data_IF_695576383415
#
_entry.id   IF_695576383415
#
_cell.length_a   1.000
_cell.length_b   1.000
_cell.length_c   1.000
_cell.angle_alpha   90.00
_cell.angle_beta   90.00
_cell.angle_gamma   90.00
#
_symmetry.space_group_name_H-M   'P 1'
#
loop_
_entity.id
_entity.type
_entity.pdbx_description
1 polymer ?
#
# COMPACT_ATOMS: atom_id res chain seq x y z
N UNK A 1 29.19 14.78 -23.79
CA UNK A 1 28.66 14.14 -22.36
C UNK A 1 28.35 15.89 -21.58
N UNK A 2 26.37 15.80 -21.38
CA UNK A 2 25.90 16.96 -20.87
C UNK A 2 26.37 16.82 -19.11
N UNK A 3 26.87 17.81 -18.35
CA UNK A 3 26.58 17.39 -16.94
C UNK A 3 25.33 16.84 -16.48
N UNK A 4 25.09 15.73 -16.01
CA UNK A 4 23.88 15.20 -15.17
C UNK A 4 23.11 16.18 -14.19
N UNK A 5 22.59 17.24 -13.94
CA UNK A 5 21.96 18.60 -13.27
C UNK A 5 21.35 17.24 -12.34
N UNK A 6 21.32 17.11 -10.81
CA UNK A 6 20.29 16.49 -10.32
C UNK A 6 19.19 17.51 -9.59
N UNK A 7 18.25 17.65 -9.92
CA UNK A 7 17.16 18.56 -9.10
C UNK A 7 17.31 18.33 -8.06
N UNK A 8 17.50 19.42 -6.92
CA UNK A 8 17.54 19.10 -5.27
C UNK A 8 16.17 18.37 -5.14
N UNK A 9 15.32 18.27 -5.59
CA UNK A 9 13.84 17.99 -5.17
C UNK A 9 14.02 16.20 -5.56
N UNK A 10 14.72 15.82 -6.78
CA UNK A 10 15.65 14.38 -6.98
C UNK A 10 15.92 14.03 -5.93
N UNK A 11 17.10 14.70 -5.46
CA UNK A 11 17.96 13.78 -4.42
C UNK A 11 17.02 14.22 -3.10
N UNK A 12 16.18 14.79 -2.74
CA UNK A 12 15.19 14.53 -1.53
C UNK A 12 14.14 13.61 -1.49
N UNK A 13 13.56 13.36 -2.87
CA UNK A 13 12.66 11.82 -3.37
C UNK A 13 13.46 10.74 -2.80
N UNK A 14 15.09 10.86 -3.72
CA UNK A 14 15.37 9.58 -3.88
C UNK A 14 16.33 9.12 -2.36
N UNK A 15 16.51 9.89 -1.35
CA UNK A 15 16.66 9.85 0.10
C UNK A 15 15.99 9.54 0.41
N UNK A 16 14.50 9.72 0.44
CA UNK A 16 13.16 9.60 1.68
C UNK A 16 12.90 7.89 0.85
N UNK A 17 13.12 7.28 -0.34
CA UNK A 17 12.78 6.38 -0.75
C UNK A 17 13.85 5.24 -0.46
N UNK A 18 15.13 5.86 -0.38
CA UNK A 18 15.93 4.68 0.08
C UNK A 18 16.01 4.72 1.77
N UNK A 19 15.41 5.64 2.54
CA UNK A 19 15.20 5.67 3.81
C UNK A 19 13.63 4.61 4.10
N UNK A 20 12.80 4.84 3.28
CA UNK A 20 11.67 3.47 3.11
C UNK A 20 11.66 2.41 2.85
N UNK A 21 12.79 2.19 1.65
CA UNK A 21 13.18 0.83 1.44
C UNK A 21 14.03 -0.01 2.63
N UNK A 22 15.08 1.03 3.81
CA UNK A 22 15.44 0.80 4.95
C UNK A 22 14.70 0.02 6.15
N UNK A 23 13.21 0.97 6.14
CA UNK A 23 12.34 0.73 7.03
C UNK A 23 11.89 -1.06 6.74
N UNK A 24 11.37 -0.85 5.40
CA UNK A 24 10.33 -2.18 4.77
C UNK A 24 11.18 -3.37 4.68
N UNK A 25 12.72 -3.47 4.44
CA UNK A 25 13.63 -4.74 4.52
C UNK A 25 13.62 -5.10 6.05
N UNK A 26 13.80 -3.86 7.57
CA UNK A 26 13.17 -4.37 8.61
C UNK A 26 12.11 -4.86 9.35
N UNK A 27 11.29 -4.39 8.53
CA UNK A 27 9.66 -5.08 8.81
C UNK A 27 9.45 -6.77 8.24
N UNK A 28 10.02 -6.80 7.02
CA UNK A 28 10.60 -8.37 6.32
C UNK A 28 10.80 -9.21 7.59
N UNK A 29 12.35 -8.26 7.43
CA UNK A 29 13.10 -9.49 8.75
C UNK A 29 12.13 -10.13 9.98
N UNK A 30 11.84 -9.19 10.51
CA UNK A 30 10.90 -9.02 11.46
C UNK A 30 9.30 -10.00 11.51
N UNK A 31 9.00 -9.70 10.01
CA UNK A 31 8.02 -10.63 9.85
C UNK A 31 8.84 -12.31 9.36
N UNK A 32 9.66 -12.95 9.20
CA UNK A 32 10.63 -13.61 9.34
C UNK A 32 10.98 -14.37 10.79
N UNK A 33 11.42 -13.54 11.26
CA UNK A 33 11.08 -13.81 13.13
C UNK A 33 10.32 -14.21 13.62
N UNK A 34 8.62 -13.76 13.29
CA UNK A 34 7.33 -13.81 13.92
C UNK A 34 7.30 -15.30 13.53
N UNK A 35 7.56 -15.38 12.23
CA UNK A 35 7.03 -16.83 12.12
C UNK A 35 7.75 -18.16 12.95
N UNK A 36 8.66 -17.71 13.34
CA UNK A 36 10.00 -18.51 13.74
C UNK A 36 9.96 -18.92 15.03
N UNK A 37 8.76 -17.66 16.12
CA UNK A 37 9.03 -17.32 17.55
C UNK A 37 8.08 -18.43 17.97
N UNK A 38 8.57 -19.15 19.35
CA UNK A 38 7.53 -20.20 19.68
C UNK A 38 6.25 -19.80 20.32
N UNK A 39 6.05 -18.31 20.66
CA UNK A 39 4.63 -18.23 21.36
C UNK A 39 3.72 -17.61 19.79
N UNK A 40 4.32 -17.59 18.45
CA UNK A 40 3.06 -17.68 17.05
C UNK A 40 2.78 -19.12 17.14
N UNK A 41 4.01 -19.92 17.44
CA UNK A 41 3.76 -21.34 17.22
C UNK A 41 2.86 -22.32 18.23
N UNK A 42 2.89 -21.95 19.17
CA UNK A 42 2.14 -22.36 20.25
C UNK A 42 0.33 -22.44 20.31
N UNK A 43 -0.07 -23.62 19.03
CA UNK A 43 -0.78 -23.66 18.51
C UNK A 43 -2.49 -23.50 18.76
N UNK A 44 -3.12 -23.23 19.69
CA UNK A 44 -4.16 -23.50 19.87
C UNK A 44 -5.23 -22.42 19.65
N UNK A 45 -4.52 -21.11 19.91
CA UNK A 45 -4.92 -19.58 19.81
C UNK A 45 -5.00 -19.07 18.20
N UNK A 46 -3.56 -19.31 17.86
CA UNK A 46 -3.47 -18.88 16.81
C UNK A 46 -3.55 -19.25 15.62
N UNK A 47 -3.18 -20.87 15.35
CA UNK A 47 -4.51 -21.79 14.54
C UNK A 47 -5.66 -21.27 14.22
N UNK A 48 -6.71 -21.34 15.22
CA UNK A 48 -8.00 -20.19 14.90
C UNK A 48 -8.25 -19.33 14.29
N UNK A 49 -7.30 -18.54 14.28
CA UNK A 49 -7.66 -16.75 13.73
C UNK A 49 -6.29 -16.79 12.80
N UNK A 50 -5.92 -17.58 11.99
CA UNK A 50 -5.42 -17.87 10.74
C UNK A 50 -4.65 -16.83 10.08
N UNK A 51 -3.81 -15.90 10.82
CA UNK A 51 -3.15 -14.69 10.39
C UNK A 51 -2.44 -15.47 9.00
N UNK A 52 -2.13 -14.63 7.81
CA UNK A 52 -1.39 -15.28 7.25
C UNK A 52 -0.40 -14.52 6.90
N UNK A 53 0.87 -14.59 7.47
CA UNK A 53 2.30 -14.03 7.30
C UNK A 53 2.63 -13.96 6.32
N UNK A 54 2.56 -15.13 5.25
CA UNK A 54 3.30 -15.57 4.35
C UNK A 54 2.41 -14.33 3.07
N UNK A 55 0.97 -13.90 3.38
CA UNK A 55 0.75 -12.87 2.62
C UNK A 55 1.22 -11.49 3.21
N UNK A 56 1.07 -11.36 4.36
CA UNK A 56 1.79 -10.23 5.03
C UNK A 56 3.46 -9.98 4.21
N UNK A 57 4.30 -10.91 4.20
CA UNK A 57 5.55 -10.80 3.72
C UNK A 57 5.36 -10.66 2.24
N UNK A 58 4.62 -11.19 1.31
CA UNK A 58 4.23 -11.14 -0.02
C UNK A 58 3.88 -9.66 -0.29
N UNK A 59 3.11 -9.04 0.89
CA UNK A 59 2.73 -7.66 0.60
C UNK A 59 4.25 -6.76 0.70
N UNK A 60 4.63 -7.08 1.84
CA UNK A 60 6.09 -5.80 2.05
C UNK A 60 6.91 -5.86 0.56
N UNK A 61 6.86 -7.53 0.07
CA UNK A 61 8.36 -7.39 -1.35
C UNK A 61 6.99 -6.52 -2.19
N UNK A 62 5.85 -6.72 -2.10
CA UNK A 62 5.16 -5.55 -2.99
C UNK A 62 5.32 -4.23 -3.07
N UNK A 63 5.45 -3.77 -1.84
CA UNK A 63 5.51 -2.17 -1.33
C UNK A 63 7.28 -2.18 -1.49
N UNK A 64 8.01 -3.05 -0.93
CA UNK A 64 9.46 -2.65 -2.13
C UNK A 64 9.61 -2.39 -3.22
N UNK A 65 8.88 -3.61 -4.13
CA UNK A 65 8.84 -2.93 -5.69
C UNK A 65 8.27 -1.99 -6.42
N UNK A 66 7.48 -1.27 -5.69
CA UNK A 66 6.96 -0.50 -6.21
C UNK A 66 7.38 0.99 -5.20
N UNK A 67 8.00 1.15 -4.29
CA UNK A 67 9.24 1.55 -4.22
C UNK A 67 10.50 1.92 -5.32
N UNK A 68 11.33 0.90 -5.80
CA UNK A 68 11.79 0.34 -6.32
C UNK A 68 11.26 1.06 -7.83
N UNK A 69 10.44 0.82 -8.37
CA UNK A 69 9.60 1.24 -9.43
C UNK A 69 9.36 2.53 -9.65
N UNK A 70 8.90 3.36 -8.65
CA UNK A 70 9.19 5.00 -8.06
C UNK A 70 10.38 5.19 -8.42
N UNK A 71 11.49 4.95 -7.85
CA UNK A 71 12.99 5.27 -8.23
C UNK A 71 13.09 5.32 -9.45
N UNK A 72 12.91 4.55 -10.07
CA UNK A 72 13.22 4.15 -11.71
C UNK A 72 12.45 5.03 -12.13
N UNK A 73 11.17 5.50 -12.37
CA UNK A 73 10.39 6.54 -12.80
C UNK A 73 11.12 7.85 -12.50
N UNK A 74 11.40 8.40 -11.40
CA UNK A 74 11.78 9.64 -11.19
C UNK A 74 13.46 9.60 -12.07
N UNK A 75 13.81 8.71 -12.23
CA UNK A 75 14.89 9.14 -12.69
C UNK A 75 14.93 9.07 -14.34
N UNK A 76 14.01 8.16 -14.83
CA UNK A 76 13.55 7.55 -16.15
C UNK A 76 13.15 8.68 -16.72
N UNK A 77 12.04 9.14 -16.17
CA UNK A 77 11.39 10.52 -16.83
C UNK A 77 11.80 11.85 -16.18
N UNK A 78 12.47 12.60 -17.41
CA UNK A 78 13.02 14.08 -17.39
C UNK A 78 12.31 14.62 -17.78
N UNK A 79 11.10 14.59 -18.50
CA UNK A 79 10.56 15.58 -19.06
C UNK A 79 8.97 14.60 -19.71
N UNK A 80 7.63 15.17 -18.68
CA UNK A 80 6.50 14.60 -18.58
C UNK A 80 6.04 15.68 -19.44
N UNK A 81 6.15 16.51 -20.12
CA UNK A 81 5.67 17.73 -21.15
C UNK A 81 4.78 16.78 -22.48
N UNK A 82 5.25 15.66 -23.05
CA UNK A 82 4.72 15.33 -24.24
C UNK A 82 3.81 13.61 -24.02
N UNK A 83 3.02 13.75 -23.20
CA UNK A 83 2.35 12.46 -23.12
C UNK A 83 1.40 12.07 -24.49
N UNK A 84 1.26 11.54 -25.12
CA UNK A 84 0.36 11.60 -25.89
C UNK A 84 -1.08 11.10 -25.24
N UNK A 85 -1.80 11.66 -25.55
CA UNK A 85 -3.31 11.23 -24.85
C UNK A 85 -4.06 10.18 -25.42
N UNK A 86 -3.72 8.63 -25.06
CA UNK A 86 -4.14 7.41 -25.30
C UNK A 86 -5.70 7.84 -25.35
N UNK A 87 -6.46 7.72 -26.01
CA UNK A 87 -8.03 7.60 -26.22
C UNK A 87 -8.31 6.39 -26.58
N UNK A 88 -8.63 5.24 -25.26
CA UNK A 88 -9.86 4.34 -25.51
C UNK A 88 -10.45 4.31 -24.48
N UNK A 89 -11.97 5.20 -24.37
CA UNK A 89 -12.69 5.23 -23.19
C UNK A 89 -13.71 3.53 -23.28
N UNK A 90 -13.79 2.30 -23.62
CA UNK A 90 -14.13 1.43 -23.63
C UNK A 90 -13.37 0.48 -22.74
N UNK A 91 -11.76 0.50 -22.77
CA UNK A 91 -11.10 -0.51 -21.83
C UNK A 91 -10.67 -0.05 -20.99
N UNK A 92 -10.38 1.23 -20.53
CA UNK A 92 -10.23 2.27 -19.75
C UNK A 92 -10.73 2.13 -18.09
N UNK A 93 -12.21 2.18 -18.75
CA UNK A 93 -13.24 2.19 -17.38
C UNK A 93 -13.04 0.52 -16.91
N UNK A 94 -13.61 -0.38 -18.12
CA UNK A 94 -13.56 -1.69 -16.82
C UNK A 94 -12.72 -2.09 -16.24
N UNK A 95 -10.95 -1.79 -16.83
CA UNK A 95 -9.51 -1.30 -16.17
C UNK A 95 -9.67 -1.22 -14.95
N UNK A 96 -9.80 0.29 -14.89
CA UNK A 96 -9.71 1.30 -13.89
C UNK A 96 -10.82 0.76 -12.91
N UNK A 97 -11.59 0.22 -13.00
CA UNK A 97 -12.34 -0.70 -11.92
C UNK A 97 -12.13 -1.71 -11.30
N UNK A 98 -11.86 -2.56 -12.28
CA UNK A 98 -11.27 -4.41 -12.35
C UNK A 98 -9.59 -3.74 -10.87
N UNK A 99 -9.09 -2.29 -11.25
CA UNK A 99 -8.26 -1.63 -10.87
C UNK A 99 -8.78 -1.32 -9.30
N UNK A 100 -9.44 -0.61 -8.94
CA UNK A 100 -10.27 -0.04 -7.78
C UNK A 100 -10.64 -1.56 -6.84
N UNK A 101 -11.20 -2.15 -7.20
CA UNK A 101 -11.52 -3.48 -6.68
C UNK A 101 -10.72 -4.25 -5.82
N UNK A 102 -9.16 -4.50 -6.67
CA UNK A 102 -8.56 -5.26 -6.58
C UNK A 102 -7.56 -4.63 -4.95
N UNK A 103 -7.33 -3.08 -5.48
CA UNK A 103 -6.97 -2.36 -3.99
C UNK A 103 -7.78 -2.52 -2.99
N UNK A 104 -8.91 -2.36 -3.11
CA UNK A 104 -9.86 -3.03 -2.01
C UNK A 104 -10.04 -3.67 -1.36
N UNK A 105 -9.61 -4.82 -2.02
CA UNK A 105 -9.73 -6.43 -1.29
C UNK A 105 -8.08 -6.44 -1.19
N UNK A 106 -7.08 -6.00 -1.80
CA UNK A 106 -5.82 -6.32 -1.00
C UNK A 106 -5.68 -5.38 0.16
N UNK A 107 -6.51 -3.82 0.30
CA UNK A 107 -6.16 -2.88 1.72
C UNK A 107 -6.99 -3.69 2.38
N UNK A 108 -8.59 -4.08 2.45
CA UNK A 108 -9.20 -4.86 3.44
C UNK A 108 -8.33 -6.00 3.97
N UNK A 109 -7.75 -7.13 3.19
CA UNK A 109 -7.03 -7.78 3.59
C UNK A 109 -5.59 -7.76 4.37
N UNK A 110 -5.00 -6.46 3.72
CA UNK A 110 -3.88 -6.42 4.72
C UNK A 110 -4.40 -6.19 5.90
N UNK A 111 -5.32 -5.06 6.13
CA UNK A 111 -5.50 -4.14 7.78
C UNK A 111 -5.70 -5.63 8.38
N UNK A 112 -6.98 -6.58 7.92
CA UNK A 112 -7.89 -7.48 8.24
C UNK A 112 -6.12 -8.26 9.38
N UNK A 113 -5.36 -8.79 8.49
CA UNK A 113 -4.02 -9.40 9.10
C UNK A 113 -3.47 -8.55 9.99
N UNK A 114 -3.39 -7.60 10.05
CA UNK A 114 -2.17 -6.46 10.84
C UNK A 114 -3.23 -5.80 12.29
N UNK A 115 -4.39 -5.74 11.80
CA UNK A 115 -5.42 -5.87 13.11
C UNK A 115 -5.17 -7.11 14.11
N UNK A 116 -5.73 -8.23 13.54
CA UNK A 116 -5.48 -9.51 14.08
C UNK A 116 -4.15 -9.70 14.44
N UNK A 117 -3.19 -9.31 13.79
CA UNK A 117 -1.41 -9.68 14.86
C UNK A 117 -1.20 -8.36 15.36
N UNK A 118 -1.70 -7.42 15.65
CA UNK A 118 -1.55 -6.28 16.78
C UNK A 118 -2.49 -6.87 18.38
N UNK A 119 -4.03 -6.95 17.70
CA UNK A 119 -4.53 -7.83 18.89
C UNK A 119 -3.99 -8.90 19.63
N UNK A 120 -3.65 -9.88 19.02
CA UNK A 120 -3.22 -11.30 19.06
C UNK A 120 -2.04 -11.49 19.45
N UNK A 121 -1.00 -10.65 19.06
CA UNK A 121 0.22 -10.70 19.81
C UNK A 121 0.54 -10.35 21.23
N UNK A 122 0.43 -11.43 22.04
CA UNK A 122 0.50 -11.39 23.34
C UNK A 122 1.84 -10.94 23.92
N UNK A 123 1.20 -9.42 24.37
CA UNK A 123 2.61 -8.38 25.24
C UNK A 123 3.65 -9.31 25.76
N UNK A 124 3.81 -10.98 26.33
CA UNK A 124 4.45 -11.45 26.90
C UNK A 124 5.60 -12.32 26.17
N UNK A 125 5.23 -12.07 24.60
CA UNK A 125 5.86 -12.72 23.53
C UNK A 125 7.68 -11.89 23.74
N UNK A 126 8.53 -12.19 24.19
CA UNK A 126 10.34 -11.96 24.05
C UNK A 126 10.62 -11.57 22.43
N UNK A 127 10.43 -12.32 21.40
CA UNK A 127 10.04 -11.75 19.86
C UNK A 127 9.90 -10.82 19.49
N UNK A 128 8.73 -9.95 19.82
CA UNK A 128 8.07 -9.40 19.41
C UNK A 128 9.00 -7.47 19.65
N UNK A 129 9.36 -7.49 18.91
CA UNK A 129 9.66 -5.55 19.09
C UNK A 129 8.83 -5.02 18.96
N UNK A 130 8.42 -4.15 19.64
CA UNK A 130 7.42 -3.47 19.97
C UNK A 130 7.20 -2.26 18.87
N UNK A 131 8.46 -1.82 18.74
CA UNK A 131 8.44 -1.02 17.46
C UNK A 131 8.03 -1.22 15.76
N UNK A 132 8.24 -2.81 15.60
CA UNK A 132 7.74 -3.26 14.06
C UNK A 132 6.64 -3.25 14.61
N UNK A 133 6.42 -4.14 15.87
CA UNK A 133 4.86 -4.13 15.66
C UNK A 133 3.71 -2.93 15.36
N UNK A 134 4.42 -1.72 16.01
CA UNK A 134 3.21 -0.59 16.15
C UNK A 134 3.43 -0.37 14.29
N UNK A 135 4.46 -0.07 13.99
CA UNK A 135 4.87 0.05 12.14
C UNK A 135 4.10 -0.58 11.40
N UNK A 136 3.93 -2.11 11.57
CA UNK A 136 3.61 -3.30 11.01
C UNK A 136 1.69 -2.38 10.89
N UNK A 137 1.44 -2.53 12.04
CA UNK A 137 -0.32 -1.91 12.70
C UNK A 137 -0.51 -0.35 11.73
N UNK A 138 0.45 0.53 12.12
CA UNK A 138 0.26 1.81 11.39
C UNK A 138 0.27 1.57 9.90
N UNK A 139 1.02 0.81 9.45
CA UNK A 139 1.33 0.99 7.50
C UNK A 139 -0.13 -0.16 7.21
N UNK A 140 -0.49 -1.26 7.74
CA UNK A 140 -1.98 -1.94 7.47
C UNK A 140 -3.52 -0.43 7.58
N UNK A 141 -3.21 -0.02 8.63
CA UNK A 141 -4.81 1.20 9.31
C UNK A 141 -4.17 2.21 8.02
N UNK A 142 -3.25 2.48 7.73
CA UNK A 142 -2.80 4.26 6.87
C UNK A 142 -3.07 3.30 5.42
N UNK A 143 -3.06 2.17 5.04
CA UNK A 143 -3.11 1.74 3.60
C UNK A 143 -4.59 1.23 3.52
N UNK A 144 -5.59 0.78 4.37
CA UNK A 144 -7.29 1.07 4.43
C UNK A 144 -7.47 2.62 4.29
N UNK A 145 -6.72 3.30 5.20
CA UNK A 145 -7.45 4.95 5.00
C UNK A 145 -6.63 5.58 3.75
N UNK A 146 -6.20 4.86 3.27
CA UNK A 146 -5.51 5.64 2.35
C UNK A 146 -5.90 5.51 0.98
N UNK A 147 -6.86 3.73 1.28
CA UNK A 147 -7.97 3.21 0.19
C UNK A 147 -8.98 4.17 0.33
N UNK A 148 -9.71 3.94 1.35
CA UNK A 148 -10.92 4.87 2.06
C UNK A 148 -10.98 6.41 0.65
N UNK A 149 -9.88 7.29 1.24
CA UNK A 149 -9.51 8.64 0.45
C UNK A 149 -9.82 8.33 -0.75
N UNK A 150 -8.81 7.57 -1.74
CA UNK A 150 -9.46 7.41 -3.08
C UNK A 150 -10.68 6.91 -3.38
N UNK A 151 -11.19 6.35 -2.62
CA UNK A 151 -13.15 5.95 -2.92
C UNK A 151 -13.90 7.13 -2.99
N UNK A 152 -13.64 7.64 -1.52
CA UNK A 152 -14.20 9.47 -1.52
C UNK A 152 -13.78 10.00 -2.86
N UNK A 153 -13.01 10.29 -3.17
CA UNK A 153 -12.56 10.86 -4.11
C UNK A 153 -13.20 10.77 -5.14
N UNK A 154 -13.00 9.33 -5.66
CA UNK A 154 -14.06 8.93 -7.14
C UNK A 154 -15.57 9.02 -6.64
N UNK A 155 -15.72 8.61 -5.56
CA UNK A 155 -17.22 9.34 -5.61
C UNK A 155 -17.69 10.75 -5.63
N UNK A 156 -16.91 11.34 -5.38
CA UNK A 156 -17.00 13.05 -5.07
C UNK A 156 -16.89 13.33 -6.62
N UNK A 157 -15.95 12.85 -7.78
CA UNK A 157 -16.23 12.56 -8.95
C UNK A 157 -17.38 12.44 -9.42
N UNK A 158 -17.50 11.57 -9.29
CA UNK A 158 -18.81 10.61 -10.07
C UNK A 158 -20.16 11.64 -9.66
N UNK A 159 -20.04 12.19 -8.36
CA UNK A 159 -21.24 12.94 -8.18
C UNK A 159 -21.24 14.24 -8.95
N UNK A 160 -20.17 14.87 -9.22
CA UNK A 160 -20.10 16.23 -9.96
C UNK A 160 -20.11 16.11 -12.14
N UNK A 161 -19.75 14.92 -11.82
CA UNK A 161 -19.93 14.34 -13.19
C UNK A 161 -21.03 13.87 -13.86
N UNK A 162 -22.14 13.20 -12.73
CA UNK A 162 -23.50 13.03 -13.31
C UNK A 162 -24.36 14.62 -12.98
N UNK A 163 -25.00 14.58 -13.94
CA UNK A 163 -25.62 16.25 -14.42
C UNK A 163 -26.31 16.19 -13.97
N UNK A 164 -25.96 17.10 -12.85
CA UNK A 164 -27.60 17.49 -11.97
C UNK A 164 -28.72 18.01 -13.17
N UNK A 165 -28.76 17.96 -13.83
CA UNK A 165 -29.77 18.03 -14.66
C UNK A 165 -30.95 17.23 -14.73
N UNK A 166 -30.56 16.48 -14.65
CA UNK A 166 -32.01 14.79 -15.13
C UNK A 166 -32.93 14.61 -13.49
N UNK A 167 -32.28 15.61 -12.31
CA UNK A 167 -32.95 15.72 -11.20
C UNK A 167 -34.57 16.53 -11.35
N UNK A 168 -34.54 17.57 -11.86
CA UNK A 168 -35.08 18.93 -11.90
C UNK A 168 -36.25 19.02 -12.85
N UNK A 169 -36.11 18.31 -13.97
CA UNK A 169 -36.85 17.98 -15.48
C UNK A 169 -38.30 16.95 -15.43
N UNK A 170 -38.13 16.47 -13.63
CA UNK A 170 -39.15 15.08 -13.71
C UNK A 170 -40.70 15.60 -12.56
N UNK A 171 -40.23 16.87 -12.41
CA UNK A 171 -41.21 17.75 -11.67
C UNK A 171 -42.75 18.20 -11.91
#
# INVERSE_FOLDING_TARGET
MAPFQISNSKLFYTFLSVFSLGILIKIYDYLNKLENCDCYNDAQVYNKLKINIEFLKAYQIFEMFLVIMLLYILFSVDDLTNVPKIHSPFSATFLTTAIIMLLAFVSGYITYNVFLLFALSKSRCKCIDKWQKYFVYVQGIMSSVTFLRILFLLLLVFVLLTPYSNWSLKR
#
